data_IF_360344750379
#
_entry.id   IF_360344750379
#
_cell.length_a   1.000
_cell.length_b   1.000
_cell.length_c   1.000
_cell.angle_alpha   90.00
_cell.angle_beta   90.00
_cell.angle_gamma   90.00
#
_symmetry.space_group_name_H-M   'P 1'
#
loop_
_entity.id
_entity.type
_entity.pdbx_description
1 polymer ?
#
# COMPACT_ATOMS: atom_id res chain seq x y z
N UNK A 1 -1.42 -20.99 -2.80
CA UNK A 1 -0.74 -21.00 -1.75
C UNK A 1 -0.96 -19.35 -1.47
N UNK A 2 -1.90 -19.08 -0.32
CA UNK A 2 -2.29 -17.77 -0.35
C UNK A 2 -1.35 -16.53 -0.04
N UNK A 3 -0.82 -15.21 -0.86
CA UNK A 3 -0.28 -14.88 -0.89
C UNK A 3 -0.67 -14.16 0.44
N UNK A 4 -0.04 -14.40 1.97
CA UNK A 4 -0.15 -13.91 3.16
C UNK A 4 -0.95 -12.33 3.11
N UNK A 5 -1.92 -11.78 3.45
CA UNK A 5 -2.12 -10.46 3.55
C UNK A 5 -1.14 -9.29 4.45
N UNK A 6 -0.13 -9.91 4.89
CA UNK A 6 1.52 -9.47 5.53
C UNK A 6 2.09 -9.12 4.45
N UNK A 7 1.70 -9.62 3.48
CA UNK A 7 2.90 -9.47 2.14
C UNK A 7 2.57 -8.15 1.67
N UNK A 8 1.20 -7.91 1.48
CA UNK A 8 0.48 -6.70 1.28
C UNK A 8 0.44 -5.39 1.85
N UNK A 9 0.62 -5.44 3.52
CA UNK A 9 0.35 -4.46 4.46
C UNK A 9 1.15 -4.56 5.57
N UNK A 10 1.93 -3.46 5.86
CA UNK A 10 2.65 -3.67 6.87
C UNK A 10 3.12 -2.41 7.62
N UNK A 11 2.28 -2.90 9.22
CA UNK A 11 1.89 -1.17 9.98
C UNK A 11 3.26 -1.09 10.70
N UNK A 12 3.81 0.13 10.81
CA UNK A 12 5.37 0.78 11.33
C UNK A 12 4.61 1.02 12.62
N UNK A 13 6.09 1.15 13.36
CA UNK A 13 5.53 1.94 14.39
C UNK A 13 5.77 3.30 14.44
N UNK A 14 5.12 3.86 14.45
CA UNK A 14 4.53 5.63 14.22
C UNK A 14 3.55 6.01 13.53
N UNK A 15 2.64 4.71 13.17
CA UNK A 15 0.91 5.07 12.82
C UNK A 15 0.94 5.17 11.37
N UNK A 16 2.39 4.74 10.93
CA UNK A 16 2.43 4.30 9.43
C UNK A 16 1.93 2.96 8.65
N UNK A 17 1.76 3.17 7.15
CA UNK A 17 1.18 1.81 6.68
C UNK A 17 1.71 1.55 5.19
N UNK A 18 2.70 0.74 5.34
CA UNK A 18 3.34 0.39 3.93
C UNK A 18 2.06 -0.55 2.98
N UNK A 19 1.78 -0.21 2.07
CA UNK A 19 1.07 -1.33 0.70
C UNK A 19 1.76 -1.49 -0.51
N UNK A 20 2.01 -2.87 -0.27
CA UNK A 20 2.99 -3.64 -1.72
C UNK A 20 1.75 -3.86 -2.56
N UNK A 21 1.94 -3.25 -3.97
CA UNK A 21 1.21 -4.28 -4.80
C UNK A 21 2.47 -5.12 -5.74
N UNK A 22 1.82 -6.62 -6.09
CA UNK A 22 2.74 -7.39 -6.67
C UNK A 22 2.53 -7.63 -8.13
N UNK A 23 2.21 -6.61 -8.53
CA UNK A 23 2.41 -5.68 -10.11
C UNK A 23 2.63 -4.42 -10.12
N UNK A 24 3.88 -4.65 -11.18
CA UNK A 24 4.55 -3.48 -11.66
C UNK A 24 4.05 -2.94 -12.58
N UNK A 25 3.46 -1.47 -12.09
CA UNK A 25 2.47 -0.77 -12.86
C UNK A 25 3.33 0.05 -13.84
N UNK A 26 2.92 0.10 -14.94
CA UNK A 26 3.12 0.79 -15.65
C UNK A 26 2.35 2.08 -16.56
N UNK A 27 2.53 2.84 -14.76
CA UNK A 27 1.63 4.21 -15.17
C UNK A 27 1.57 4.40 -13.31
N UNK A 28 1.31 5.53 -12.82
CA UNK A 28 0.81 6.12 -11.53
C UNK A 28 -0.81 5.94 -11.10
N UNK A 29 -1.49 5.67 -11.90
CA UNK A 29 -3.31 5.39 -11.64
C UNK A 29 -3.31 4.57 -10.73
N UNK A 30 -3.18 3.55 -10.24
CA UNK A 30 -3.01 2.30 -9.43
C UNK A 30 -2.58 2.58 -7.93
N UNK A 31 -1.21 3.07 -7.92
CA UNK A 31 -0.74 3.31 -7.00
C UNK A 31 -1.92 4.15 -6.30
N UNK A 32 -1.78 5.36 -6.96
CA UNK A 32 -2.78 6.86 -6.27
C UNK A 32 -4.19 6.23 -5.88
N UNK A 33 -4.83 5.45 -6.37
CA UNK A 33 -5.99 4.82 -5.96
C UNK A 33 -6.11 3.92 -5.40
N UNK A 34 -4.92 3.26 -5.00
CA UNK A 34 -4.65 2.56 -3.71
C UNK A 34 -4.49 3.34 -3.10
N UNK A 35 -3.54 4.10 -2.42
CA UNK A 35 -3.17 5.05 -1.06
C UNK A 35 -4.45 5.66 -0.69
N UNK A 36 -5.53 6.07 -1.58
CA UNK A 36 -6.80 6.72 -0.94
C UNK A 36 -7.67 5.87 -0.69
N UNK A 37 -7.74 4.62 -1.01
CA UNK A 37 -8.76 3.35 -0.70
C UNK A 37 -7.93 2.78 0.74
N UNK A 38 -6.73 2.74 0.63
CA UNK A 38 -5.74 2.03 2.06
C UNK A 38 -6.31 3.53 3.38
N UNK A 39 -5.99 4.26 3.00
CA UNK A 39 -6.44 5.62 3.93
C UNK A 39 -7.36 5.55 4.35
N UNK A 40 -8.78 5.56 3.22
CA UNK A 40 -10.19 5.28 4.21
C UNK A 40 -10.50 4.30 4.77
N UNK A 41 -10.23 2.89 4.35
CA UNK A 41 -10.05 1.39 4.89
C UNK A 41 -9.71 1.56 6.33
N UNK A 42 -8.57 2.40 6.57
CA UNK A 42 -7.74 2.46 7.91
C UNK A 42 -7.85 3.57 8.70
N UNK A 43 -8.66 4.14 8.62
CA UNK A 43 -8.87 5.72 9.35
C UNK A 43 -7.45 6.60 9.37
N UNK A 44 -6.87 6.34 7.91
CA UNK A 44 -4.99 7.29 8.00
C UNK A 44 -5.50 8.12 7.43
N UNK A 45 -4.41 9.19 7.33
CA UNK A 45 -4.39 9.92 6.30
C UNK A 45 -3.10 9.83 5.47
N UNK A 46 -3.71 10.21 4.15
CA UNK A 46 -2.61 10.21 3.03
C UNK A 46 -0.90 9.89 3.49
N UNK A 47 -0.46 10.90 4.16
CA UNK A 47 0.65 11.03 3.93
C UNK A 47 1.56 9.87 5.44
N UNK A 48 0.19 8.86 5.83
CA UNK A 48 0.51 7.91 6.87
C UNK A 48 0.94 6.54 5.78
N UNK A 49 0.25 6.43 4.31
CA UNK A 49 0.21 5.50 3.47
C UNK A 49 1.91 5.47 2.34
N UNK A 50 2.37 4.14 2.57
CA UNK A 50 3.57 4.12 2.03
C UNK A 50 3.13 3.08 1.01
N UNK A 51 3.27 3.25 -0.46
CA UNK A 51 2.65 2.40 -1.30
C UNK A 51 4.29 2.14 -1.95
N UNK A 52 4.42 0.71 -2.19
CA UNK A 52 5.72 0.16 -2.45
C UNK A 52 5.19 -0.66 -4.04
N UNK A 53 5.66 -0.02 -4.95
CA UNK A 53 5.74 -0.63 -6.49
C UNK A 53 6.70 -1.36 -6.65
N UNK A 54 6.84 -3.08 -6.81
CA UNK A 54 7.86 -3.85 -7.31
C UNK A 54 8.70 -3.22 -8.68
N UNK A 55 9.94 -2.45 -8.32
CA UNK A 55 10.99 -2.81 -9.12
C UNK A 55 11.38 -4.61 -9.04
N UNK A 56 11.58 -5.04 -9.94
CA UNK A 56 12.39 -6.28 -10.03
C UNK A 56 13.28 -6.34 -11.04
#
# INVERSE_FOLDING_TARGET
MNPRFENWLNFQTGGKVRVATGKVEIGQGVTTALSQIAAEELDLTLDQIIVLSGDS
#
